data_IF_519359844648
#
_entry.id   IF_519359844648
#
_cell.length_a   1.000
_cell.length_b   1.000
_cell.length_c   1.000
_cell.angle_alpha   90.00
_cell.angle_beta   90.00
_cell.angle_gamma   90.00
#
_symmetry.space_group_name_H-M   'P 1'
#
loop_
_entity.id
_entity.type
_entity.pdbx_description
1 polymer ?
#
# COMPACT_ATOMS: atom_id res chain seq x y z
N UNK A 1 -56.33 32.02 17.74
CA UNK A 1 -55.71 31.70 16.64
C UNK A 1 -54.56 30.78 16.44
N UNK A 2 -54.98 29.79 16.18
CA UNK A 2 -54.06 28.48 16.85
C UNK A 2 -53.16 28.29 15.25
N UNK A 3 -52.00 28.48 15.20
CA UNK A 3 -50.89 27.79 14.48
C UNK A 3 -50.18 27.17 14.41
N UNK A 4 -49.92 26.03 14.26
CA UNK A 4 -49.11 24.80 14.47
C UNK A 4 -48.34 24.12 13.51
N UNK A 5 -47.25 23.98 13.81
CA UNK A 5 -46.00 23.88 12.91
C UNK A 5 -45.25 23.07 13.91
N UNK A 6 -45.03 21.57 14.03
CA UNK A 6 -44.75 20.26 13.57
C UNK A 6 -43.23 20.37 13.37
N UNK A 7 -42.39 19.83 13.58
CA UNK A 7 -41.66 18.72 13.55
C UNK A 7 -40.17 18.94 13.06
N UNK A 8 -39.45 18.20 12.97
CA UNK A 8 -38.63 16.69 13.09
C UNK A 8 -37.30 16.75 13.89
N UNK A 9 -37.93 16.10 15.05
CA UNK A 9 -36.35 15.25 15.98
C UNK A 9 -35.85 13.86 15.29
N UNK A 10 -34.50 14.35 14.88
CA UNK A 10 -33.54 13.18 14.29
C UNK A 10 -32.48 12.95 15.47
N UNK A 11 -32.62 11.62 16.12
CA UNK A 11 -32.01 11.23 17.46
C UNK A 11 -31.88 10.36 16.60
N UNK A 12 -30.52 9.50 16.46
CA UNK A 12 -30.00 8.41 16.43
C UNK A 12 -29.79 7.26 16.88
N UNK A 13 -30.23 6.16 16.62
CA UNK A 13 -30.02 4.81 17.56
C UNK A 13 -29.31 3.45 16.72
N UNK A 14 -28.23 3.05 17.26
CA UNK A 14 -27.36 2.04 16.56
C UNK A 14 -28.22 0.69 16.23
N UNK A 15 -27.77 -0.27 15.06
CA UNK A 15 -27.99 -1.66 15.48
C UNK A 15 -27.20 -2.15 15.93
N UNK A 16 -27.89 -2.72 17.15
CA UNK A 16 -27.41 -3.96 17.65
C UNK A 16 -28.09 -5.35 17.15
N UNK A 17 -27.49 -6.44 16.00
CA UNK A 17 -27.42 -7.28 15.74
C UNK A 17 -27.29 -8.14 16.08
N UNK A 18 -27.98 -9.03 17.24
CA UNK A 18 -27.73 -9.92 18.19
C UNK A 18 -28.05 -11.61 16.93
N UNK A 19 -26.43 -12.00 17.48
CA UNK A 19 -26.37 -13.39 16.32
C UNK A 19 -26.49 -14.34 17.73
N UNK A 20 -27.56 -15.08 18.05
CA UNK A 20 -27.74 -16.11 18.63
C UNK A 20 -27.08 -17.71 17.86
N UNK A 21 -25.96 -18.30 18.42
CA UNK A 21 -25.32 -19.76 18.16
C UNK A 21 -26.04 -20.81 18.92
N UNK A 22 -27.42 -21.66 18.44
CA UNK A 22 -27.98 -22.46 18.98
C UNK A 22 -26.84 -23.79 19.11
N UNK A 23 -25.49 -24.09 20.38
CA UNK A 23 -25.25 -25.28 20.17
C UNK A 23 -25.66 -26.73 20.76
N UNK A 24 -26.29 -27.26 19.58
CA UNK A 24 -26.81 -28.71 20.15
C UNK A 24 -26.03 -29.46 19.91
N UNK A 25 -24.71 -30.00 20.42
CA UNK A 25 -23.64 -31.23 19.84
C UNK A 25 -24.25 -32.22 20.33
N UNK A 26 -24.96 -33.15 19.55
CA UNK A 26 -24.95 -34.05 20.16
C UNK A 26 -23.83 -35.38 20.14
N UNK A 27 -23.21 -35.79 21.37
CA UNK A 27 -22.65 -36.92 21.73
C UNK A 27 -22.73 -38.03 20.65
N UNK A 28 -21.63 -38.59 19.74
CA UNK A 28 -21.20 -39.74 19.72
C UNK A 28 -20.21 -40.61 19.10
N UNK A 29 -19.57 -41.40 20.12
CA UNK A 29 -18.73 -42.43 20.37
C UNK A 29 -18.08 -42.30 19.05
N UNK A 30 -16.20 -42.23 19.06
CA UNK A 30 -15.03 -42.54 17.97
C UNK A 30 -15.06 -44.16 18.12
N UNK A 31 -15.21 -44.41 16.63
CA UNK A 31 -14.22 -46.27 16.10
C UNK A 31 -13.15 -45.34 15.14
N UNK A 32 -11.78 -45.81 15.42
CA UNK A 32 -10.46 -45.65 14.66
C UNK A 32 -10.45 -45.89 13.11
N UNK A 33 -10.29 -45.37 11.95
CA UNK A 33 -9.84 -46.17 10.88
C UNK A 33 -8.60 -45.68 10.59
N UNK A 34 -7.82 -46.57 9.74
CA UNK A 34 -6.50 -45.89 9.40
C UNK A 34 -5.89 -45.48 8.25
N UNK A 35 -4.82 -44.99 8.45
CA UNK A 35 -4.34 -44.13 6.83
C UNK A 35 -4.66 -44.43 5.77
N UNK A 36 -5.03 -42.97 5.33
CA UNK A 36 -5.12 -42.42 4.00
C UNK A 36 -4.35 -41.93 3.99
N UNK A 37 -3.15 -42.04 2.69
CA UNK A 37 -2.78 -40.84 1.89
C UNK A 37 -2.95 -39.49 2.04
N UNK A 38 -2.14 -38.40 2.43
CA UNK A 38 -2.09 -37.03 1.96
C UNK A 38 -2.15 -36.82 0.32
N UNK A 39 -3.05 -36.69 -0.21
CA UNK A 39 -3.26 -35.75 -1.24
C UNK A 39 -2.87 -34.63 -1.32
N UNK A 40 -1.89 -33.49 -1.33
CA UNK A 40 -1.65 -32.18 -1.29
C UNK A 40 -2.49 -31.48 -2.16
N UNK A 41 -3.05 -30.60 -1.13
CA UNK A 41 -4.16 -29.84 -1.95
C UNK A 41 -3.72 -28.68 -2.71
N UNK A 42 -4.26 -28.63 -3.74
CA UNK A 42 -3.37 -27.03 -4.44
C UNK A 42 -3.20 -26.14 -3.94
N UNK A 43 -2.18 -25.15 -3.95
CA UNK A 43 -1.59 -23.83 -3.10
C UNK A 43 -2.58 -22.66 -3.89
N UNK A 44 -3.05 -22.02 -3.31
CA UNK A 44 -4.11 -21.23 -4.56
C UNK A 44 -3.03 -20.46 -5.02
N UNK A 45 -3.12 -19.92 -6.45
CA UNK A 45 -2.59 -19.39 -7.21
C UNK A 45 -2.15 -17.69 -7.19
N UNK A 46 -1.12 -17.06 -7.14
CA UNK A 46 -0.53 -16.16 -6.73
C UNK A 46 -1.17 -14.93 -7.90
N UNK A 47 -2.13 -14.20 -6.79
CA UNK A 47 -2.94 -13.18 -7.37
C UNK A 47 -2.17 -12.66 -8.45
N UNK A 48 -2.50 -12.05 -9.71
CA UNK A 48 -2.41 -11.55 -10.79
C UNK A 48 -1.75 -10.25 -10.82
N UNK A 49 -0.62 -9.76 -10.71
CA UNK A 49 -0.18 -8.40 -10.50
C UNK A 49 0.01 -7.89 -11.77
N UNK A 50 -0.87 -6.46 -12.14
CA UNK A 50 -0.70 -6.13 -13.50
C UNK A 50 0.59 -5.27 -13.09
N UNK A 51 1.84 -5.56 -13.95
CA UNK A 51 3.19 -5.18 -14.13
C UNK A 51 3.16 -3.95 -14.95
N UNK A 52 3.11 -2.79 -14.50
CA UNK A 52 3.65 -1.88 -15.93
C UNK A 52 4.80 -0.96 -15.12
N UNK A 53 5.78 -1.29 -16.17
CA UNK A 53 6.87 -0.19 -16.32
C UNK A 53 6.92 0.69 -16.45
N UNK A 54 7.58 2.10 -15.40
CA UNK A 54 6.72 3.69 -16.01
C UNK A 54 7.99 3.80 -17.71
N UNK A 55 7.41 4.28 -18.79
CA UNK A 55 8.11 5.11 -19.33
C UNK A 55 9.62 5.87 -19.08
N UNK A 56 10.73 5.33 -19.75
CA UNK A 56 11.94 6.06 -19.63
C UNK A 56 11.77 7.11 -19.69
N UNK A 57 12.57 8.24 -18.87
CA UNK A 57 12.66 9.35 -18.19
C UNK A 57 13.13 10.26 -19.41
N UNK A 58 12.80 11.02 -20.05
CA UNK A 58 13.28 11.85 -21.45
C UNK A 58 14.26 12.68 -20.64
N UNK A 59 15.20 12.67 -21.41
CA UNK A 59 16.84 13.25 -20.90
C UNK A 59 16.46 14.91 -20.58
N UNK A 60 15.58 15.64 -20.66
CA UNK A 60 15.37 16.89 -20.46
C UNK A 60 15.02 17.45 -19.02
N UNK A 61 15.04 16.57 -17.44
CA UNK A 61 14.78 16.75 -16.95
C UNK A 61 15.74 16.57 -15.52
N UNK A 62 17.40 16.45 -15.73
CA UNK A 62 18.41 16.40 -15.09
C UNK A 62 19.12 17.24 -14.04
N UNK A 63 18.89 18.51 -14.24
CA UNK A 63 19.41 19.33 -13.34
C UNK A 63 18.66 20.25 -12.41
N UNK A 64 16.80 19.23 -11.67
CA UNK A 64 16.49 19.73 -11.03
C UNK A 64 17.00 18.42 -9.77
N UNK A 65 17.67 19.05 -8.89
CA UNK A 65 18.61 18.57 -7.42
C UNK A 65 17.29 17.88 -6.33
N UNK A 66 17.25 16.99 -5.91
CA UNK A 66 16.35 16.44 -5.23
C UNK A 66 15.91 17.15 -4.10
N UNK A 67 15.45 17.66 -3.88
CA UNK A 67 14.42 18.90 -2.36
C UNK A 67 14.15 18.17 -1.58
N UNK A 68 15.17 17.48 -0.43
CA UNK A 68 14.79 16.67 0.34
C UNK A 68 14.76 17.68 1.64
N UNK A 69 13.62 18.12 2.24
CA UNK A 69 13.61 18.55 3.42
C UNK A 69 13.92 18.39 4.66
N UNK A 70 14.13 19.09 5.65
CA UNK A 70 14.23 18.56 7.13
C UNK A 70 12.73 18.78 7.51
N UNK A 71 12.98 17.76 8.94
CA UNK A 71 11.42 17.83 9.29
C UNK A 71 10.61 19.01 9.92
N UNK A 72 9.50 19.23 9.31
CA UNK A 72 8.33 20.01 9.62
C UNK A 72 8.78 21.59 9.78
N UNK A 73 9.19 22.56 9.09
CA UNK A 73 9.35 23.78 9.18
C UNK A 73 7.92 24.47 9.04
N UNK A 74 7.18 25.29 9.92
CA UNK A 74 5.73 25.90 9.81
C UNK A 74 5.52 26.88 8.33
N UNK A 75 5.15 26.75 7.28
CA UNK A 75 4.74 27.67 5.94
C UNK A 75 5.25 26.48 4.66
N UNK A 76 5.64 25.50 4.56
CA UNK A 76 6.32 25.07 2.90
C UNK A 76 4.56 24.24 2.70
N UNK A 77 4.81 24.17 1.33
CA UNK A 77 3.55 23.67 0.36
C UNK A 77 3.04 22.22 0.02
N UNK A 78 1.93 22.47 0.39
CA UNK A 78 0.74 21.18 0.75
C UNK A 78 1.54 20.31 -0.82
N UNK A 79 2.21 19.57 -0.19
CA UNK A 79 1.91 18.06 -0.90
C UNK A 79 0.96 17.89 -1.44
N UNK A 80 0.57 17.63 -2.99
CA UNK A 80 -0.96 17.86 -3.18
C UNK A 80 -1.13 16.09 -4.04
N UNK A 81 -2.08 15.30 -3.77
CA UNK A 81 -2.28 13.96 -4.23
C UNK A 81 -3.92 13.97 -4.10
N UNK A 82 -4.05 13.96 -5.52
CA UNK A 82 -5.57 13.75 -5.25
C UNK A 82 -5.72 12.16 -6.00
N UNK A 83 -6.92 11.76 -6.12
CA UNK A 83 -7.46 10.61 -6.74
C UNK A 83 -8.80 10.99 -6.62
N UNK A 84 -9.37 11.78 -7.54
CA UNK A 84 -10.03 11.51 -8.57
C UNK A 84 -11.09 10.66 -9.44
N UNK A 85 -12.76 10.53 -9.23
CA UNK A 85 -13.37 9.52 -10.14
C UNK A 85 -14.44 10.00 -11.14
N UNK A 86 -14.04 9.79 -12.03
CA UNK A 86 -15.15 10.26 -12.85
C UNK A 86 -16.19 8.96 -13.02
N UNK A 87 -17.50 9.31 -12.10
CA UNK A 87 -18.80 8.75 -12.42
C UNK A 87 -18.82 7.69 -13.50
N UNK A 88 -19.27 8.73 -14.40
CA UNK A 88 -20.28 8.25 -15.62
C UNK A 88 -19.29 7.41 -16.42
N UNK A 89 -18.06 7.49 -16.19
CA UNK A 89 -16.84 6.36 -17.16
C UNK A 89 -16.59 5.14 -16.04
N UNK A 90 -16.64 5.30 -14.84
CA UNK A 90 -15.49 4.20 -14.01
C UNK A 90 -13.94 4.43 -13.89
N UNK A 91 -14.02 5.69 -14.55
CA UNK A 91 -12.13 6.14 -14.64
C UNK A 91 -11.85 6.59 -12.97
N UNK A 92 -10.44 6.29 -12.70
CA UNK A 92 -9.69 7.13 -11.73
C UNK A 92 -8.86 8.45 -12.39
N UNK A 93 -8.84 9.30 -11.49
CA UNK A 93 -7.39 9.91 -12.38
C UNK A 93 -6.71 9.87 -10.75
N UNK A 94 -5.08 10.05 -11.17
CA UNK A 94 -4.41 9.98 -9.92
C UNK A 94 -3.33 11.46 -10.40
N UNK A 95 -3.22 12.20 -9.47
CA UNK A 95 -2.79 13.62 -9.75
C UNK A 95 -1.44 13.52 -8.27
N UNK A 96 -0.22 13.60 -8.66
CA UNK A 96 0.70 13.87 -7.79
C UNK A 96 1.69 14.85 -7.85
N UNK A 97 1.44 16.14 -7.37
CA UNK A 97 2.59 17.23 -7.58
C UNK A 97 3.19 17.88 -6.49
N UNK A 98 4.38 17.91 -6.05
CA UNK A 98 5.56 18.29 -5.42
C UNK A 98 5.10 17.39 -3.77
N UNK A 99 5.16 16.23 -3.84
CA UNK A 99 5.33 15.69 -2.82
C UNK A 99 6.35 15.91 -1.40
N UNK A 100 6.13 16.21 -0.62
CA UNK A 100 6.80 16.87 0.50
C UNK A 100 7.58 15.00 1.02
N UNK A 101 8.65 15.08 1.05
CA UNK A 101 9.24 14.09 1.30
C UNK A 101 10.31 14.39 2.37
N UNK A 102 10.29 13.91 4.05
CA UNK A 102 11.44 13.93 5.11
C UNK A 102 12.06 12.96 5.19
N UNK A 103 13.04 13.43 5.36
CA UNK A 103 14.53 12.44 5.42
C UNK A 103 14.54 12.51 7.03
N UNK A 104 15.45 11.42 7.66
CA UNK A 104 15.39 11.38 9.45
C UNK A 104 16.46 10.12 9.21
N UNK A 105 17.31 10.57 9.84
CA UNK A 105 18.47 9.58 9.95
C UNK A 105 18.44 9.12 11.70
N UNK A 106 18.81 7.99 11.56
CA UNK A 106 18.67 6.11 12.29
C UNK A 106 20.16 5.90 12.64
N UNK A 107 19.76 5.23 13.46
CA UNK A 107 21.70 4.64 13.75
C UNK A 107 22.25 3.32 12.33
N UNK A 108 21.01 2.73 11.65
CA UNK A 108 21.26 2.11 10.94
C UNK A 108 21.25 2.90 9.41
N UNK A 109 21.37 3.86 9.18
CA UNK A 109 20.70 4.54 7.78
C UNK A 109 19.93 5.77 7.97
N UNK A 110 19.24 6.07 6.72
CA UNK A 110 18.14 7.14 6.54
C UNK A 110 16.95 6.48 6.16
N UNK A 111 15.58 6.83 6.94
CA UNK A 111 14.60 6.82 6.71
C UNK A 111 13.64 7.77 5.85
N UNK A 112 13.25 7.89 4.90
CA UNK A 112 12.38 8.59 3.75
C UNK A 112 11.24 8.60 4.09
N UNK A 113 10.19 9.30 4.39
CA UNK A 113 8.64 9.50 4.13
C UNK A 113 8.17 10.49 3.57
N UNK A 114 6.83 9.82 3.05
CA UNK A 114 6.01 11.18 2.19
C UNK A 114 5.17 11.33 2.92
N UNK A 115 4.35 12.86 3.51
CA UNK A 115 3.50 12.87 3.84
C UNK A 115 2.41 12.36 3.53
N UNK A 116 1.25 11.88 4.25
CA UNK A 116 0.28 10.90 4.16
C UNK A 116 0.07 9.66 4.01
N UNK A 117 1.30 9.12 3.94
CA UNK A 117 1.67 7.87 3.38
C UNK A 117 1.24 6.85 4.40
N UNK A 118 1.02 5.50 4.00
CA UNK A 118 0.32 4.49 4.79
C UNK A 118 0.69 3.23 3.79
N UNK A 119 1.39 3.43 3.10
CA UNK A 119 2.17 2.05 1.97
C UNK A 119 2.89 1.12 2.81
N UNK A 120 2.09 0.20 3.52
CA UNK A 120 2.80 -0.82 4.22
C UNK A 120 3.93 -1.41 2.96
N UNK A 121 5.25 -1.79 3.42
CA UNK A 121 5.93 -2.59 2.81
C UNK A 121 6.61 -3.96 3.86
N UNK A 122 7.01 -4.82 3.30
CA UNK A 122 7.41 -6.23 4.01
C UNK A 122 8.59 -5.73 4.97
N UNK A 123 9.08 -6.20 6.23
CA UNK A 123 10.19 -6.22 6.41
C UNK A 123 11.37 -6.51 5.76
N UNK A 124 12.41 -5.59 6.59
CA UNK A 124 13.65 -5.90 5.25
C UNK A 124 13.79 -5.45 4.26
N UNK A 125 12.94 -4.75 3.70
CA UNK A 125 13.07 -3.72 2.50
C UNK A 125 13.27 -2.53 3.02
N UNK A 126 14.15 -1.60 1.97
CA UNK A 126 14.02 -0.04 1.92
C UNK A 126 13.11 0.98 2.78
N UNK A 127 13.31 1.24 3.96
CA UNK A 127 12.31 2.41 5.18
C UNK A 127 11.87 3.59 4.58
N UNK A 128 11.54 3.60 2.69
CA UNK A 128 10.96 4.57 2.35
C UNK A 128 9.45 4.69 2.18
N UNK A 129 8.83 5.87 1.55
CA UNK A 129 7.53 6.40 2.19
C UNK A 129 6.78 5.72 0.52
N UNK A 130 5.41 5.53 1.04
CA UNK A 130 4.70 5.47 0.06
C UNK A 130 3.23 5.84 0.36
N UNK A 131 1.94 5.91 -0.74
CA UNK A 131 0.61 6.36 -0.47
C UNK A 131 -0.02 5.12 -0.68
N UNK A 132 -1.31 4.54 0.03
CA UNK A 132 -1.97 3.86 -0.47
C UNK A 132 -3.80 4.52 -0.35
N UNK A 133 -4.78 3.52 -1.17
CA UNK A 133 -6.24 3.83 -0.88
C UNK A 133 -6.49 2.27 -1.41
N UNK A 134 -7.67 2.32 -0.61
CA UNK A 134 -8.52 1.14 -0.86
C UNK A 134 -9.57 1.86 -1.68
N UNK A 135 -9.73 0.98 -2.85
CA UNK A 135 -10.89 1.54 -3.83
C UNK A 135 -11.94 0.23 -3.78
N UNK A 136 -13.19 0.15 -4.14
CA UNK A 136 -13.78 -1.16 -4.55
C UNK A 136 -13.63 -1.46 -5.70
N UNK A 137 -13.39 -2.75 -5.25
CA UNK A 137 -13.34 -3.66 -7.11
C UNK A 137 -14.82 -3.97 -7.67
N UNK A 138 -14.17 -4.82 -8.50
CA UNK A 138 -15.45 -5.49 -9.48
C UNK A 138 -15.33 -6.83 -10.07
N UNK A 139 -15.68 -7.92 -9.23
CA UNK A 139 -15.70 -9.05 -9.73
C UNK A 139 -15.43 -9.73 -11.59
N UNK A 140 -14.46 -10.39 -12.24
CA UNK A 140 -14.61 -10.16 -13.14
C UNK A 140 -13.55 -9.00 -14.28
N UNK A 141 -13.10 -8.25 -13.36
CA UNK A 141 -12.76 -7.17 -13.65
C UNK A 141 -11.26 -6.83 -12.76
N UNK A 142 -10.24 -6.62 -13.85
CA UNK A 142 -9.02 -6.20 -12.76
C UNK A 142 -8.64 -4.54 -13.53
N UNK A 143 -8.82 -3.54 -12.42
CA UNK A 143 -8.53 -2.34 -12.17
C UNK A 143 -7.06 -2.41 -13.06
N UNK A 144 -6.53 -1.50 -14.09
CA UNK A 144 -5.51 -1.59 -14.76
C UNK A 144 -4.68 0.61 -14.36
N UNK A 145 -3.54 0.38 -13.79
CA UNK A 145 -3.15 2.06 -13.80
C UNK A 145 -2.12 2.42 -15.07
N UNK A 146 -2.95 3.32 -15.81
CA UNK A 146 -1.72 3.71 -17.03
C UNK A 146 -1.18 5.16 -16.49
N UNK A 147 0.27 5.10 -16.44
CA UNK A 147 0.81 6.58 -16.08
C UNK A 147 0.76 7.22 -17.50
N UNK A 148 0.30 7.89 -17.59
CA UNK A 148 0.59 9.14 -18.54
C UNK A 148 1.88 10.34 -18.66
N UNK A 149 1.99 10.95 -17.36
CA UNK A 149 2.82 11.53 -17.52
C UNK A 149 4.03 11.17 -15.89
N UNK A 150 5.00 11.45 -15.87
CA UNK A 150 5.65 11.49 -14.68
C UNK A 150 7.22 12.11 -14.64
N UNK A 151 7.55 12.93 -13.76
CA UNK A 151 8.87 13.37 -13.60
C UNK A 151 9.82 12.75 -12.06
N UNK A 152 10.90 13.35 -12.18
CA UNK A 152 11.51 12.98 -11.31
C UNK A 152 12.98 13.63 -11.32
N UNK A 153 13.33 13.47 -9.79
CA UNK A 153 14.89 14.28 -9.24
C UNK A 153 15.07 13.06 -8.94
N UNK A 154 16.33 12.56 -9.10
CA UNK A 154 17.48 11.59 -8.32
C UNK A 154 18.82 12.59 -7.69
N UNK A 155 18.33 12.03 -6.59
CA UNK A 155 20.02 11.86 -5.52
C UNK A 155 20.79 11.08 -5.85
N UNK A 156 22.01 10.95 -6.61
CA UNK A 156 22.99 9.74 -6.76
C UNK A 156 24.04 9.57 -5.67
N UNK A 157 23.68 11.01 -4.82
CA UNK A 157 24.85 10.80 -3.55
C UNK A 157 24.70 10.15 -2.67
N UNK A 158 25.28 8.62 -2.43
CA UNK A 158 25.28 7.61 -1.63
C UNK A 158 24.59 7.71 -0.43
N UNK A 159 23.11 7.97 -0.77
CA UNK A 159 22.25 7.69 0.45
C UNK A 159 22.13 6.94 0.86
N UNK A 160 22.26 6.30 2.06
CA UNK A 160 21.93 4.82 2.52
C UNK A 160 21.31 4.93 3.40
N UNK A 161 19.82 4.02 3.06
CA UNK A 161 18.60 3.89 3.06
C UNK A 161 18.39 2.76 4.66
N UNK A 162 17.77 2.80 5.31
CA UNK A 162 17.71 1.95 6.25
C UNK A 162 16.25 0.80 6.35
N UNK A 163 16.55 -0.16 6.61
CA UNK A 163 15.50 -1.30 6.66
C UNK A 163 14.39 -0.99 7.38
N UNK A 164 13.13 -1.62 6.87
CA UNK A 164 12.19 -1.31 7.74
C UNK A 164 11.78 -2.23 8.94
N UNK A 165 11.83 -1.84 10.23
CA UNK A 165 12.22 -2.08 11.46
C UNK A 165 11.23 -3.34 11.55
N UNK A 166 11.63 -4.67 12.03
CA UNK A 166 10.90 -5.34 12.91
C UNK A 166 10.71 -5.24 14.38
N UNK A 167 9.48 -5.32 14.98
CA UNK A 167 9.32 -5.40 15.95
C UNK A 167 8.98 -6.72 16.66
N UNK A 168 10.21 -7.02 17.29
CA UNK A 168 10.01 -8.38 17.78
C UNK A 168 9.65 -8.43 19.49
N UNK A 169 8.39 -8.91 19.68
CA UNK A 169 7.57 -9.36 21.22
C UNK A 169 8.71 -10.52 21.25
N UNK A 170 9.46 -10.56 22.57
CA UNK A 170 10.06 -11.48 23.16
C UNK A 170 9.24 -12.11 24.22
N UNK A 171 9.02 -13.79 23.69
CA UNK A 171 8.01 -14.69 24.39
C UNK A 171 9.02 -14.35 25.91
N UNK A 172 8.15 -14.29 26.94
CA UNK A 172 8.25 -14.78 27.90
C UNK A 172 9.23 -13.27 28.62
N UNK A 173 9.32 -12.14 28.38
CA UNK A 173 9.12 -11.07 28.87
C UNK A 173 7.93 -9.74 29.69
N UNK A 174 7.63 -9.51 30.22
CA UNK A 174 6.62 -8.79 31.06
C UNK A 174 6.09 -8.01 30.02
N UNK A 175 4.67 -8.10 29.74
CA UNK A 175 3.95 -7.10 29.24
C UNK A 175 4.60 -5.25 29.09
N UNK A 176 5.65 -5.22 30.27
CA UNK A 176 5.72 -3.87 30.43
C UNK A 176 7.30 -3.69 29.53
N UNK A 177 7.71 -5.06 29.05
CA UNK A 177 9.35 -5.15 28.05
C UNK A 177 8.90 -3.93 27.10
N UNK A 178 10.28 -3.38 27.08
CA UNK A 178 10.34 -2.39 25.93
C UNK A 178 9.93 -3.41 24.74
N UNK A 179 9.07 -2.86 23.47
CA UNK A 179 10.14 -4.13 22.27
C UNK A 179 11.64 -3.81 21.63
N UNK A 180 12.12 -4.70 21.14
CA UNK A 180 13.01 -4.64 20.63
C UNK A 180 12.65 -4.27 19.02
N UNK A 181 13.33 -3.19 18.81
CA UNK A 181 13.23 -2.79 17.65
C UNK A 181 14.56 -3.22 16.42
N UNK A 182 14.28 -4.18 15.60
CA UNK A 182 15.61 -4.36 14.72
C UNK A 182 15.50 -4.26 13.35
N UNK A 183 16.56 -3.63 12.75
CA UNK A 183 16.42 -3.54 11.38
C UNK A 183 17.49 -4.10 10.55
N UNK A 184 16.89 -5.31 10.62
CA UNK A 184 17.67 -6.50 9.34
C UNK A 184 17.30 -6.02 7.77
N UNK A 185 18.44 -5.94 7.06
CA UNK A 185 18.30 -6.25 5.76
C UNK A 185 18.45 -6.75 4.77
N UNK A 186 17.54 -7.22 4.12
CA UNK A 186 16.92 -8.49 3.25
C UNK A 186 18.06 -8.52 2.22
N UNK A 187 18.53 -9.50 2.09
CA UNK A 187 19.68 -9.92 1.17
C UNK A 187 19.48 -9.45 0.04
N UNK A 188 18.02 -10.59 -0.29
CA UNK A 188 16.97 -10.18 -1.81
C UNK A 188 16.77 -9.19 -2.36
N UNK A 189 16.74 -7.98 -1.21
CA UNK A 189 16.13 -6.59 -1.97
C UNK A 189 17.80 -5.99 -1.66
N UNK A 190 18.82 -5.97 -0.59
CA UNK A 190 20.01 -4.97 -0.68
C UNK A 190 20.78 -5.47 -1.77
N UNK A 191 20.82 -6.69 -2.34
CA UNK A 191 21.58 -6.63 -3.16
C UNK A 191 20.86 -6.87 -4.80
N UNK A 192 19.86 -6.24 -5.02
CA UNK A 192 19.80 -6.22 -6.17
C UNK A 192 20.07 -4.87 -6.42
N UNK A 193 20.76 -4.63 -7.79
CA UNK A 193 21.09 -3.27 -8.67
C UNK A 193 19.85 -2.84 -9.25
N UNK A 194 19.03 -2.76 -8.77
CA UNK A 194 17.71 -1.94 -9.48
C UNK A 194 16.92 -0.93 -8.25
N UNK A 195 15.96 -0.02 -8.81
CA UNK A 195 15.03 0.74 -7.67
C UNK A 195 14.04 -0.37 -7.34
N UNK A 196 14.19 -0.01 -6.31
CA UNK A 196 13.32 -0.81 -5.35
C UNK A 196 12.02 0.80 -4.87
N UNK A 197 10.68 0.59 -4.41
CA UNK A 197 9.79 -0.60 -5.44
C UNK A 197 10.09 -0.34 -7.12
N UNK A 198 10.12 -1.08 -7.97
CA UNK A 198 10.01 -1.10 -9.19
C UNK A 198 8.72 -0.11 -10.14
N UNK A 199 8.13 -0.14 -9.62
CA UNK A 199 6.85 0.27 -10.11
C UNK A 199 6.32 1.47 -9.07
N UNK A 200 6.14 2.88 -9.67
CA UNK A 200 5.63 4.14 -9.21
C UNK A 200 4.14 4.23 -8.69
N UNK A 201 3.23 3.14 -10.05
CA UNK A 201 1.85 3.00 -9.30
C UNK A 201 1.44 1.49 -9.80
N UNK A 202 1.23 1.04 -8.35
CA UNK A 202 0.95 -0.08 -8.28
C UNK A 202 -0.46 -0.68 -7.67
N UNK A 203 -0.98 -1.59 -8.39
CA UNK A 203 -2.44 -1.99 -8.49
C UNK A 203 -2.02 -3.41 -7.64
N UNK A 204 -2.98 -3.69 -6.46
CA UNK A 204 -3.15 -4.77 -5.78
C UNK A 204 -4.41 -5.00 -5.54
N UNK A 205 -5.40 -6.56 -6.12
CA UNK A 205 -6.33 -6.96 -5.75
C UNK A 205 -6.54 -7.89 -4.45
N UNK A 206 -7.60 -7.97 -3.73
CA UNK A 206 -7.60 -8.79 -2.88
C UNK A 206 -9.16 -9.25 -2.24
N UNK A 207 -9.71 -9.88 -1.98
CA UNK A 207 -10.88 -10.64 -1.55
C UNK A 207 -11.16 -10.86 -0.01
N UNK A 208 -12.52 -9.84 0.57
CA UNK A 208 -12.43 -10.12 1.34
C UNK A 208 -13.94 -11.08 1.54
N UNK A 209 -13.97 -12.04 1.64
CA UNK A 209 -15.51 -12.88 1.39
C UNK A 209 -15.86 -12.18 0.02
N UNK A 210 -16.29 -11.97 -0.23
CA UNK A 210 -17.37 -11.72 -1.93
C UNK A 210 -16.68 -10.15 -2.01
N UNK A 211 -16.55 -9.82 -1.75
CA UNK A 211 -15.87 -7.97 -1.95
C UNK A 211 -14.86 -8.56 -2.73
N UNK A 212 -14.70 -8.01 -3.80
CA UNK A 212 -13.49 -7.60 -4.40
C UNK A 212 -12.93 -6.36 -3.74
N UNK A 213 -11.43 -6.09 -2.92
CA UNK A 213 -11.28 -4.68 -3.07
C UNK A 213 -9.66 -4.33 -3.92
N UNK A 214 -9.37 -3.34 -3.94
CA UNK A 214 -8.44 -2.81 -4.66
C UNK A 214 -7.01 -1.91 -3.66
N UNK A 215 -6.32 -2.64 -3.48
CA UNK A 215 -5.07 -1.44 -2.77
C UNK A 215 -4.46 -0.79 -3.93
N UNK A 216 -4.50 0.54 -4.33
CA UNK A 216 -3.45 1.12 -5.16
C UNK A 216 -2.41 1.86 -4.23
N UNK A 217 -1.69 1.98 -4.78
CA UNK A 217 -0.62 2.40 -3.88
C UNK A 217 0.48 3.13 -4.81
N UNK A 218 0.71 4.48 -4.65
CA UNK A 218 1.89 5.47 -5.36
C UNK A 218 2.61 5.31 -4.65
N UNK A 219 4.15 4.93 -4.88
CA UNK A 219 5.34 5.14 -4.82
C UNK A 219 6.16 6.23 -5.43
N UNK A 220 6.41 7.29 -4.58
CA UNK A 220 6.81 8.74 -5.27
C UNK A 220 8.32 8.52 -5.19
N UNK A 221 8.49 7.34 -3.76
CA UNK A 221 10.07 7.61 -3.54
C UNK A 221 10.64 6.09 -3.90
N UNK A 222 11.65 6.24 -4.75
CA UNK A 222 12.10 4.71 -5.05
C UNK A 222 13.90 4.69 -5.35
N UNK A 223 14.39 3.49 -4.94
CA UNK A 223 16.05 3.72 -4.52
C UNK A 223 16.13 2.38 -4.86
N UNK A 224 17.85 2.76 -5.39
CA UNK A 224 18.99 1.28 -5.37
C UNK A 224 19.72 1.12 -4.52
N UNK A 225 19.69 0.37 -3.73
CA UNK A 225 20.38 -0.42 -2.92
C UNK A 225 21.94 -0.53 -3.22
N UNK A 226 22.30 -0.95 -3.94
CA UNK A 226 23.67 -1.08 -4.83
C UNK A 226 24.21 0.56 -5.21
N UNK A 227 23.25 1.45 -5.82
CA UNK A 227 24.23 2.29 -6.56
C UNK A 227 24.06 3.39 -5.44
N UNK A 228 22.90 3.38 -4.26
CA UNK A 228 22.67 4.05 -3.20
C UNK A 228 21.73 5.56 -4.02
N UNK A 229 21.26 5.34 -4.70
CA UNK A 229 20.45 6.31 -5.71
C UNK A 229 19.10 6.52 -5.17
N UNK A 230 18.48 7.96 -4.58
CA UNK A 230 17.55 7.86 -4.61
C UNK A 230 16.71 8.55 -5.01
N UNK A 231 15.10 8.48 -5.58
CA UNK A 231 14.57 9.14 -7.07
C UNK A 231 13.46 9.63 -6.10
N UNK A 232 12.87 10.66 -6.23
CA UNK A 232 11.67 11.27 -5.95
C UNK A 232 10.70 11.91 -7.30
N UNK A 233 9.75 10.84 -7.39
CA UNK A 233 8.54 11.26 -8.43
C UNK A 233 7.99 12.24 -8.06
N UNK A 234 8.13 13.55 -8.31
CA UNK A 234 7.69 14.87 -7.87
C UNK A 234 6.61 15.56 -9.15
N UNK A 235 6.23 15.00 -9.81
CA UNK A 235 4.96 15.25 -10.34
C UNK A 235 4.77 13.79 -11.34
N UNK A 236 3.43 13.30 -11.57
CA UNK A 236 2.73 12.31 -11.89
C UNK A 236 1.04 12.33 -12.05
N UNK A 237 0.89 12.07 -13.22
CA UNK A 237 -0.56 11.66 -14.10
C UNK A 237 -0.73 10.08 -13.72
N UNK A 238 -1.71 9.82 -13.66
CA UNK A 238 -2.41 8.40 -14.08
C UNK A 238 -3.49 8.18 -14.15
N UNK A 239 -4.09 7.33 -14.96
CA UNK A 239 -5.60 7.01 -15.00
C UNK A 239 -5.90 5.70 -14.34
N UNK A 240 -6.57 5.11 -13.66
CA UNK A 240 -7.10 3.81 -13.53
C UNK A 240 -8.69 3.05 -14.30
N UNK A 241 -8.21 2.36 -14.84
CA UNK A 241 -9.37 1.28 -15.92
C UNK A 241 -9.56 0.36 -15.43
N UNK A 242 -11.42 0.08 -15.51
CA UNK A 242 -11.46 -1.33 -14.97
C UNK A 242 -11.57 -1.99 -16.75
N UNK A 243 -10.32 -2.98 -16.88
CA UNK A 243 -10.41 -4.36 -17.51
C UNK A 243 -10.86 -5.12 -17.66
N UNK A 244 -11.88 -5.91 -18.29
CA UNK A 244 -12.75 -7.45 -18.44
C UNK A 244 -11.83 -7.98 -17.93
N UNK A 245 -11.45 -9.00 -17.08
CA UNK A 245 -10.59 -9.97 -17.01
C UNK A 245 -11.14 -11.63 -18.19
N UNK A 246 -10.45 -11.92 -18.74
CA UNK A 246 -10.84 -12.95 -19.09
C UNK A 246 -10.20 -14.46 -18.48
N UNK A 247 -9.96 -14.19 -17.62
CA UNK A 247 -9.59 -15.51 -16.73
C UNK A 247 -10.32 -14.95 -15.81
N UNK A 248 -11.31 -16.61 -15.55
CA UNK A 248 -12.27 -16.66 -14.31
C UNK A 248 -11.68 -16.45 -13.17
N UNK A 249 -12.56 -15.71 -12.64
CA UNK A 249 -11.81 -15.37 -10.70
C UNK A 249 -12.66 -16.28 -9.69
N UNK A 250 -11.78 -16.95 -9.10
CA UNK A 250 -12.48 -17.58 -7.91
C UNK A 250 -12.32 -17.29 -6.66
N UNK A 251 -13.65 -16.99 -5.65
CA UNK A 251 -13.07 -16.27 -4.59
C UNK A 251 -12.58 -16.79 -3.68
#
# INVERSE_FOLDING_TARGET
MIEKVRSVGMVGFAIAVGVIVLLAGCRRESEPVPDATQSEAPQPGTPAQAVLIAPEPSELDAEEGLALGPAATKGRPRSYVSLTQERDKGLYHITLQDPYAEMFETAEGNVVRVRGGGARRKPGSPDIGGLAWVLPGKVGWNLMPTVTDAAFASATQGVDIAAIAVRKVIEGESEEADPIIERVRSPEIYAQDALFPSHVVRVQEAWAGTNKLVRLVVNPIQYNPVTKELRLCYRLKATLEYVKSLVPESP
#
